data_IF_561721279807
#
_entry.id   IF_561721279807
#
_cell.length_a   1.000
_cell.length_b   1.000
_cell.length_c   1.000
_cell.angle_alpha   90.00
_cell.angle_beta   90.00
_cell.angle_gamma   90.00
#
_symmetry.space_group_name_H-M   'P 1'
#
loop_
_entity.id
_entity.type
_entity.pdbx_description
1 polymer ?
#
# COMPACT_ATOMS: atom_id res chain seq x y z
N UNK A 1 -57.81 -12.45 -9.00
CA UNK A 1 -57.81 -11.60 -8.33
C UNK A 1 -56.46 -11.15 -7.45
N UNK A 2 -55.54 -11.51 -7.70
CA UNK A 2 -54.20 -10.92 -8.27
C UNK A 2 -53.61 -9.61 -7.56
N UNK A 3 -52.90 -9.56 -6.35
CA UNK A 3 -51.30 -9.83 -6.47
C UNK A 3 -50.86 -8.55 -6.75
N UNK A 4 -51.00 -8.02 -5.46
CA UNK A 4 -50.34 -5.99 -5.47
C UNK A 4 -49.34 -6.16 -4.78
N UNK A 5 -48.37 -5.83 -5.31
CA UNK A 5 -47.09 -5.43 -4.40
C UNK A 5 -46.32 -6.12 -3.86
N UNK A 6 -45.74 -6.78 -4.82
CA UNK A 6 -44.08 -7.01 -4.81
C UNK A 6 -43.44 -5.11 -4.80
N UNK A 7 -43.06 -4.94 -3.62
CA UNK A 7 -42.54 -4.06 -2.71
C UNK A 7 -41.03 -4.13 -3.74
N UNK A 8 -40.73 -2.94 -4.11
CA UNK A 8 -39.06 -3.09 -5.11
C UNK A 8 -38.61 -2.53 -3.96
N UNK A 9 -38.17 -3.71 -2.89
CA UNK A 9 -36.92 -3.50 -2.15
C UNK A 9 -35.63 -4.09 -2.32
N UNK A 10 -35.51 -2.98 -3.90
CA UNK A 10 -33.88 -2.12 -3.78
C UNK A 10 -34.00 -0.99 -3.21
N UNK A 11 -33.46 -1.62 -2.13
CA UNK A 11 -32.79 -0.90 -1.17
C UNK A 11 -31.73 -0.49 -1.84
N UNK A 12 -31.93 0.56 -1.80
CA UNK A 12 -30.81 2.16 -2.66
C UNK A 12 -29.75 1.55 -1.59
N UNK A 13 -28.67 0.02 -2.28
CA UNK A 13 -27.60 -0.26 -1.39
C UNK A 13 -26.64 0.80 -1.77
N UNK A 14 -26.97 1.67 0.07
CA UNK A 14 -26.15 2.92 -0.12
C UNK A 14 -24.96 2.23 0.16
N UNK A 15 -23.37 2.63 -1.01
CA UNK A 15 -22.12 2.00 -1.06
C UNK A 15 -21.71 2.30 0.48
N UNK A 16 -21.06 1.08 1.01
CA UNK A 16 -20.49 0.65 2.03
C UNK A 16 -19.43 1.67 2.11
N UNK A 17 -19.31 2.65 3.07
CA UNK A 17 -18.04 2.92 3.73
C UNK A 17 -17.04 2.68 3.39
N UNK A 18 -16.05 3.12 2.17
CA UNK A 18 -15.01 2.72 1.60
C UNK A 18 -13.92 2.18 3.07
N UNK A 19 -13.29 1.61 3.41
CA UNK A 19 -12.17 1.50 4.52
C UNK A 19 -11.25 2.37 4.38
N UNK A 20 -10.79 3.23 5.23
CA UNK A 20 -9.47 4.20 4.72
C UNK A 20 -8.35 3.22 4.69
N UNK A 21 -8.22 2.12 4.98
CA UNK A 21 -6.81 1.23 4.80
C UNK A 21 -6.84 1.16 3.38
N UNK A 22 -7.79 1.18 2.33
CA UNK A 22 -7.80 0.74 1.32
C UNK A 22 -7.63 2.48 0.46
N UNK A 23 -8.02 3.19 0.83
CA UNK A 23 -7.16 4.52 0.59
C UNK A 23 -6.65 4.86 0.48
N UNK A 24 -5.47 4.70 2.04
CA UNK A 24 -3.95 4.73 2.14
C UNK A 24 -3.55 4.24 1.35
N UNK A 25 -3.92 2.50 0.87
CA UNK A 25 -3.06 1.85 -0.03
C UNK A 25 -3.04 2.12 -1.29
N UNK A 26 -4.06 2.92 -1.76
CA UNK A 26 -4.42 3.15 -3.25
C UNK A 26 -3.54 4.68 -2.87
N UNK A 27 -3.75 5.54 -2.11
CA UNK A 27 -2.20 6.74 -2.53
C UNK A 27 -1.22 5.90 -2.33
N UNK A 28 -0.66 5.12 -1.23
CA UNK A 28 0.49 4.66 -1.38
C UNK A 28 1.15 4.56 -2.72
N UNK A 29 0.44 2.88 -3.32
CA UNK A 29 0.30 2.31 -4.79
C UNK A 29 0.61 3.56 -6.09
N UNK A 30 -0.42 4.83 -5.66
CA UNK A 30 -0.17 5.73 -6.62
C UNK A 30 0.96 6.63 -6.59
N UNK A 31 1.61 7.23 -5.37
CA UNK A 31 2.74 7.69 -5.03
C UNK A 31 3.92 6.88 -5.44
N UNK A 32 4.34 5.64 -5.56
CA UNK A 32 5.15 5.06 -5.91
C UNK A 32 5.19 4.63 -7.54
N UNK A 33 4.04 4.54 -7.85
CA UNK A 33 3.67 4.60 -9.19
C UNK A 33 4.09 5.77 -10.21
N UNK A 34 4.14 6.81 -9.61
CA UNK A 34 4.74 8.07 -10.16
C UNK A 34 6.03 8.40 -9.66
N UNK A 35 6.72 7.96 -9.04
CA UNK A 35 7.90 8.09 -8.59
C UNK A 35 8.63 7.17 -9.74
N UNK A 36 8.06 5.81 -9.81
CA UNK A 36 8.64 4.73 -10.44
C UNK A 36 8.64 5.26 -12.05
N UNK A 37 7.45 5.34 -12.19
CA UNK A 37 7.58 6.04 -13.66
C UNK A 37 8.29 7.62 -14.25
N UNK A 38 8.15 8.46 -13.36
CA UNK A 38 8.80 9.70 -13.65
C UNK A 38 10.82 9.65 -13.31
N UNK A 39 10.98 8.66 -12.48
CA UNK A 39 12.22 8.16 -12.29
C UNK A 39 12.71 7.15 -13.75
N UNK A 40 11.65 6.38 -14.22
CA UNK A 40 12.35 5.88 -15.64
C UNK A 40 12.46 6.48 -16.01
N UNK A 41 11.61 7.59 -16.61
CA UNK A 41 11.98 8.75 -17.78
C UNK A 41 12.95 9.48 -17.50
N UNK A 42 13.65 9.67 -16.17
CA UNK A 42 14.69 10.21 -15.98
C UNK A 42 15.95 9.44 -16.31
N UNK A 43 15.82 8.14 -15.87
CA UNK A 43 16.88 7.27 -16.03
C UNK A 43 17.43 6.85 -17.29
N UNK A 44 16.58 6.47 -18.27
CA UNK A 44 16.07 5.73 -19.56
C UNK A 44 15.97 4.33 -19.30
N UNK A 45 16.17 3.50 -20.00
CA UNK A 45 16.16 1.61 -19.99
C UNK A 45 17.58 1.22 -19.95
N UNK A 46 18.72 2.15 -20.43
CA UNK A 46 19.95 1.51 -20.81
C UNK A 46 20.60 1.20 -19.41
N UNK A 47 20.18 1.61 -18.17
CA UNK A 47 21.01 1.66 -16.79
C UNK A 47 20.48 0.81 -15.93
N UNK A 48 20.31 -0.50 -16.30
CA UNK A 48 19.67 -1.25 -15.23
C UNK A 48 20.52 -1.64 -13.65
N UNK A 49 21.61 -1.29 -13.88
CA UNK A 49 22.43 -1.48 -12.52
C UNK A 49 23.26 -0.76 -11.88
N UNK A 50 23.16 0.68 -13.09
CA UNK A 50 24.63 1.35 -13.22
C UNK A 50 24.33 2.85 -13.63
N UNK A 51 23.82 3.66 -12.20
CA UNK A 51 23.26 4.51 -12.54
C UNK A 51 25.10 5.45 -12.64
N UNK A 52 25.64 5.95 -13.80
CA UNK A 52 26.97 6.88 -13.86
C UNK A 52 26.98 7.40 -12.81
N UNK A 53 27.95 7.55 -11.57
CA UNK A 53 28.33 7.72 -10.45
C UNK A 53 28.91 9.57 -10.71
N UNK A 54 28.15 10.02 -12.11
CA UNK A 54 28.44 11.72 -11.98
C UNK A 54 27.70 12.59 -12.61
N UNK A 55 26.52 12.44 -11.99
CA UNK A 55 25.01 13.38 -12.57
C UNK A 55 24.09 14.13 -10.90
N UNK A 56 25.14 13.81 -9.99
CA UNK A 56 24.16 14.60 -9.35
C UNK A 56 23.48 15.66 -9.04
N UNK A 57 23.14 16.42 -10.44
CA UNK A 57 23.07 17.53 -10.91
C UNK A 57 21.61 17.34 -11.93
N UNK A 58 21.53 15.90 -12.35
CA UNK A 58 20.43 15.55 -13.78
C UNK A 58 18.78 15.59 -12.63
N UNK A 59 18.82 14.68 -11.68
CA UNK A 59 17.82 14.15 -11.30
C UNK A 59 16.66 15.39 -10.34
N UNK A 60 15.60 15.18 -10.61
CA UNK A 60 14.61 16.39 -10.04
C UNK A 60 14.94 15.59 -8.42
N UNK A 61 15.25 16.06 -7.55
CA UNK A 61 15.52 15.82 -6.36
C UNK A 61 15.94 14.33 -5.51
N UNK A 62 16.81 13.98 -6.42
CA UNK A 62 17.62 12.89 -6.23
C UNK A 62 16.87 11.94 -6.83
N UNK A 63 15.77 11.85 -6.91
CA UNK A 63 14.67 10.77 -7.68
C UNK A 63 14.90 10.07 -8.33
N UNK A 64 16.04 9.70 -8.90
CA UNK A 64 16.43 9.33 -10.32
C UNK A 64 17.16 8.52 -9.88
N UNK A 65 16.49 7.08 -9.00
CA UNK A 65 17.56 6.16 -8.98
C UNK A 65 17.66 5.32 -10.08
N UNK A 66 18.43 3.84 -9.99
CA UNK A 66 18.72 3.20 -11.12
C UNK A 66 17.07 2.82 -11.62
N UNK A 67 17.33 2.08 -13.05
CA UNK A 67 16.32 1.65 -14.12
C UNK A 67 15.66 0.40 -13.00
N UNK A 68 16.63 -0.59 -12.03
CA UNK A 68 15.45 -1.96 -11.80
C UNK A 68 14.86 -0.78 -10.37
N UNK A 69 15.92 0.30 -9.64
CA UNK A 69 14.65 1.31 -8.54
C UNK A 69 13.29 0.99 -9.08
N UNK A 70 13.49 1.74 -10.13
CA UNK A 70 12.14 2.74 -10.44
C UNK A 70 11.25 1.29 -11.09
N UNK A 71 11.54 0.44 -11.56
CA UNK A 71 10.99 -0.91 -11.64
C UNK A 71 10.20 -1.34 -10.70
N UNK A 72 11.17 -1.25 -9.57
CA UNK A 72 10.75 -1.75 -8.50
C UNK A 72 9.62 -0.80 -8.28
N UNK A 73 9.25 0.55 -7.90
CA UNK A 73 8.03 1.29 -7.56
C UNK A 73 7.42 1.33 -8.28
N UNK A 74 7.22 1.07 -9.69
CA UNK A 74 6.10 0.77 -10.61
C UNK A 74 4.91 -0.67 -9.94
N UNK A 75 6.33 -1.42 -10.04
CA UNK A 75 5.36 -2.94 -9.30
C UNK A 75 4.98 -3.07 -8.08
N UNK A 76 5.26 -2.20 -7.66
CA UNK A 76 4.76 -2.27 -5.93
C UNK A 76 3.60 -1.29 -5.48
N UNK A 77 3.89 -0.24 -6.92
CA UNK A 77 2.52 1.06 -6.60
C UNK A 77 1.81 0.08 -7.80
N UNK A 78 1.61 -0.25 -8.86
CA UNK A 78 0.82 -1.17 -9.36
C UNK A 78 0.29 -2.24 -8.06
N UNK A 79 0.62 -3.11 -7.43
CA UNK A 79 0.30 -4.12 -6.59
C UNK A 79 -0.79 -3.66 -5.41
N UNK A 80 -0.50 -2.36 -4.77
CA UNK A 80 -0.91 -1.78 -4.07
C UNK A 80 -2.01 -0.93 -4.61
N UNK A 81 -1.89 -0.40 -5.51
CA UNK A 81 -3.59 0.14 -6.52
C UNK A 81 -4.22 -1.26 -6.47
N UNK A 82 -3.63 -2.57 -7.48
CA UNK A 82 -4.69 -3.39 -7.39
C UNK A 82 -4.85 -3.93 -6.13
N UNK A 83 -4.50 -3.85 -5.14
CA UNK A 83 -4.65 -4.40 -3.84
C UNK A 83 -6.01 -3.65 -3.04
N UNK A 84 -5.63 -2.59 -3.35
CA UNK A 84 -6.91 -1.30 -2.74
C UNK A 84 -8.12 -1.29 -3.56
N UNK A 85 -8.24 -2.00 -4.96
CA UNK A 85 -9.19 -2.42 -5.34
C UNK A 85 -9.92 -3.37 -5.42
N UNK A 86 -9.14 -4.48 -4.61
CA UNK A 86 -9.76 -5.77 -3.72
C UNK A 86 -9.95 -5.84 -2.55
N UNK A 87 -10.18 -6.93 -1.76
CA UNK A 87 -10.35 -6.94 -0.39
C UNK A 87 -9.12 -7.22 0.15
N UNK A 88 -8.28 -6.80 -0.36
CA UNK A 88 -6.58 -7.27 -0.10
C UNK A 88 -5.72 -6.22 0.72
N UNK A 89 -6.68 -5.25 0.90
CA UNK A 89 -5.53 -4.14 1.96
C UNK A 89 -4.43 -4.40 3.09
N UNK A 90 -5.08 -5.14 3.93
CA UNK A 90 -3.91 -5.98 4.50
C UNK A 90 -2.88 -7.41 4.81
N UNK A 91 -3.29 -7.78 3.53
CA UNK A 91 -1.93 -8.27 3.02
C UNK A 91 -1.11 -7.90 2.38
N UNK A 92 -1.29 -6.67 1.41
CA UNK A 92 -0.77 -5.40 1.21
C UNK A 92 0.21 -4.82 2.19
N UNK A 93 -0.18 -4.44 2.97
CA UNK A 93 0.37 -3.71 4.00
C UNK A 93 1.20 -4.84 4.71
N UNK A 94 0.96 -5.96 5.20
CA UNK A 94 1.79 -7.04 5.58
C UNK A 94 3.18 -7.13 4.81
N UNK A 95 2.39 -7.27 3.43
CA UNK A 95 3.92 -7.60 2.39
C UNK A 95 4.42 -6.15 2.25
N UNK A 96 3.77 -4.62 1.97
CA UNK A 96 4.96 -3.71 2.19
C UNK A 96 5.78 -3.94 3.39
N UNK A 97 5.15 -3.89 4.90
CA UNK A 97 6.15 -4.11 5.55
C UNK A 97 7.43 -5.00 5.67
N UNK A 98 7.39 -6.11 4.74
CA UNK A 98 8.31 -6.76 4.28
C UNK A 98 9.21 -6.39 3.86
N UNK A 99 8.72 -5.69 2.53
CA UNK A 99 9.63 -5.09 1.10
C UNK A 99 10.01 -3.99 1.73
N UNK A 100 9.37 -3.02 2.33
CA UNK A 100 9.96 -1.85 2.81
C UNK A 100 10.77 -1.56 4.06
N UNK A 101 10.75 -2.55 4.90
CA UNK A 101 12.22 -2.83 5.75
C UNK A 101 13.47 -3.80 4.92
N UNK A 102 13.02 -4.39 3.99
CA UNK A 102 14.52 -4.97 3.41
C UNK A 102 14.89 -3.70 2.52
N UNK A 103 14.32 -3.12 1.28
CA UNK A 103 14.92 -1.83 0.96
C UNK A 103 15.31 -0.97 1.66
N UNK A 104 14.32 -0.38 3.12
CA UNK A 104 15.66 0.33 4.13
C UNK A 104 17.01 -0.35 4.93
N UNK A 105 16.73 -1.31 5.19
CA UNK A 105 18.00 -2.29 5.63
C UNK A 105 19.24 -1.58 4.82
N UNK A 106 18.77 -2.22 3.17
CA UNK A 106 19.50 -2.20 1.97
C UNK A 106 20.35 -0.76 2.12
N UNK A 107 19.49 0.10 1.88
CA UNK A 107 19.79 1.68 2.03
C UNK A 107 20.30 2.10 2.90
N UNK A 108 20.55 1.31 3.93
CA UNK A 108 21.35 1.80 5.23
C UNK A 108 22.49 1.46 5.35
N UNK A 109 22.75 -0.22 4.55
CA UNK A 109 24.49 -0.29 4.22
C UNK A 109 24.76 -0.13 3.40
N UNK A 110 24.25 0.58 2.15
CA UNK A 110 24.43 1.29 1.09
C UNK A 110 25.21 2.59 1.70
N UNK A 111 24.81 2.87 2.07
CA UNK A 111 24.83 4.25 2.61
C UNK A 111 26.21 4.15 3.66
N UNK A 112 26.47 3.57 4.57
CA UNK A 112 27.26 3.17 5.37
C UNK A 112 28.51 2.78 4.39
N UNK A 113 28.18 1.68 3.68
CA UNK A 113 29.55 1.35 2.71
C UNK A 113 29.92 2.00 1.73
N UNK A 114 29.17 3.22 1.62
CA UNK A 114 29.77 3.92 0.49
C UNK A 114 30.51 3.47 -1.18
N UNK A 115 29.51 2.25 -1.35
CA UNK A 115 30.35 1.46 -2.39
C UNK A 115 30.13 2.39 -3.67
N UNK A 116 31.65 2.93 -4.47
CA UNK A 116 31.33 2.85 -5.76
C UNK A 116 30.67 2.30 -6.61
N UNK A 117 29.28 2.88 -7.41
CA UNK A 117 28.94 1.75 -8.44
C UNK A 117 27.57 0.99 -8.03
N UNK A 118 27.54 1.32 -6.88
CA UNK A 118 26.08 0.80 -5.87
C UNK A 118 24.81 0.60 -7.27
N UNK A 119 23.98 -0.70 -7.05
CA UNK A 119 23.30 -0.59 -8.44
C UNK A 119 22.07 -0.11 -8.04
N UNK A 120 21.61 0.40 -6.74
CA UNK A 120 20.40 0.91 -6.56
C UNK A 120 20.22 2.43 -7.10
N UNK A 121 21.56 2.93 -6.82
CA UNK A 121 22.20 4.26 -6.76
C UNK A 121 21.23 5.46 -5.39
N UNK A 122 21.49 4.79 -4.32
CA UNK A 122 20.59 4.91 -2.74
C UNK A 122 21.16 6.06 -2.30
N UNK A 123 20.61 6.96 -2.08
CA UNK A 123 21.01 8.63 -1.62
C UNK A 123 19.86 8.60 -0.56
N UNK A 124 19.76 9.81 0.19
CA UNK A 124 19.84 10.25 1.66
C UNK A 124 17.90 10.22 1.33
N UNK A 125 17.52 11.21 -0.19
CA UNK A 125 16.38 11.06 -0.28
C UNK A 125 14.99 9.63 -0.57
N UNK A 126 15.99 8.36 -1.18
CA UNK A 126 15.44 7.31 -1.35
C UNK A 126 15.03 6.08 -0.04
N UNK A 127 16.06 7.00 1.01
CA UNK A 127 16.27 6.17 2.19
C UNK A 127 14.55 6.52 2.72
N UNK A 128 14.27 7.80 2.46
CA UNK A 128 13.27 8.35 3.40
C UNK A 128 12.24 8.13 2.96
N UNK A 129 11.86 7.68 1.41
CA UNK A 129 10.75 7.12 0.73
C UNK A 129 10.15 5.79 1.05
N UNK A 130 11.43 4.91 1.13
CA UNK A 130 11.18 3.81 1.93
C UNK A 130 11.05 3.61 3.16
N UNK A 131 11.17 4.49 3.97
CA UNK A 131 10.94 5.00 5.52
C UNK A 131 9.53 5.26 6.01
N UNK A 132 8.71 6.22 4.62
CA UNK A 132 7.51 6.41 4.74
C UNK A 132 6.59 5.14 4.24
N UNK A 133 7.23 4.49 3.55
CA UNK A 133 6.74 3.17 2.57
C UNK A 133 6.03 2.27 3.76
N UNK A 134 7.15 2.36 4.84
CA UNK A 134 7.10 1.49 5.70
C UNK A 134 6.26 2.14 6.60
N UNK A 135 5.96 3.01 7.00
CA UNK A 135 5.46 3.62 7.99
C UNK A 135 3.82 3.58 7.49
N UNK A 136 3.56 3.52 6.44
CA UNK A 136 2.59 3.55 5.65
C UNK A 136 1.45 1.99 5.52
N UNK A 137 2.49 1.03 5.53
CA UNK A 137 2.48 -0.55 5.57
C UNK A 137 2.16 -0.97 6.53
N UNK A 138 2.92 -0.39 7.66
CA UNK A 138 2.10 -0.52 8.91
C UNK A 138 1.04 -0.25 9.81
N UNK A 139 0.49 0.84 9.02
CA UNK A 139 -0.46 2.04 8.96
C UNK A 139 -1.66 1.17 8.18
N UNK A 140 -1.45 0.74 7.12
CA UNK A 140 -2.42 -0.27 6.74
C UNK A 140 -2.97 -1.79 7.04
N UNK A 141 -1.98 -2.21 7.58
CA UNK A 141 -1.87 -3.39 7.90
C UNK A 141 -2.45 -3.68 9.43
N UNK A 142 -2.02 -2.35 10.10
CA UNK A 142 -3.23 -2.33 11.69
C UNK A 142 -4.68 -1.65 11.11
N UNK A 143 -4.69 -0.60 10.80
CA UNK A 143 -5.92 0.02 10.17
C UNK A 143 -7.00 -1.56 9.70
N UNK A 144 -6.51 -2.24 8.75
CA UNK A 144 -7.51 -3.70 8.60
C UNK A 144 -7.95 -4.19 9.91
N UNK A 145 -6.36 -4.44 10.61
CA UNK A 145 -6.83 -5.58 11.74
C UNK A 145 -7.83 -4.95 12.31
N UNK A 146 -7.65 -3.91 12.36
CA UNK A 146 -8.95 -2.97 13.64
C UNK A 146 -10.27 -3.26 13.00
N UNK A 147 -10.69 -3.02 11.58
CA UNK A 147 -11.81 -3.62 11.10
C UNK A 147 -12.58 -4.85 11.43
N UNK A 148 -11.49 -5.64 11.24
CA UNK A 148 -11.67 -7.26 11.44
C UNK A 148 -12.35 -7.78 12.87
N UNK A 149 -11.62 -7.06 13.45
CA UNK A 149 -11.69 -7.30 15.21
C UNK A 149 -13.28 -6.43 15.68
N UNK A 150 -13.50 -4.98 15.10
CA UNK A 150 -14.95 -5.30 15.34
C UNK A 150 -16.44 -5.54 14.68
N UNK A 151 -16.13 -6.57 13.59
CA UNK A 151 -17.08 -6.95 12.65
C UNK A 151 -16.94 -8.39 13.94
N UNK A 152 -15.90 -9.10 14.22
CA UNK A 152 -15.99 -10.14 15.17
C UNK A 152 -16.58 -10.18 16.43
N UNK A 153 -16.47 -8.92 16.83
CA UNK A 153 -17.04 -8.81 18.06
C UNK A 153 -19.10 -8.60 18.13
N UNK A 154 -19.17 -7.39 17.04
CA UNK A 154 -20.76 -7.71 17.13
C UNK A 154 -21.65 -8.76 16.95
N UNK A 155 -20.70 -9.70 15.69
CA UNK A 155 -20.98 -11.11 15.58
C UNK A 155 -21.40 -12.14 17.10
N UNK A 156 -20.41 -11.91 18.17
CA UNK A 156 -20.78 -12.24 19.17
C UNK A 156 -21.85 -11.87 20.05
N UNK A 157 -22.21 -10.72 20.13
CA UNK A 157 -23.17 -10.13 20.90
C UNK A 157 -24.78 -10.46 20.41
N UNK A 158 -24.83 -10.33 18.93
CA UNK A 158 -26.07 -10.53 18.16
C UNK A 158 -26.44 -12.50 18.76
N UNK A 159 -25.46 -12.97 18.91
CA UNK A 159 -24.80 -14.52 19.05
C UNK A 159 -25.62 -15.29 20.63
N UNK A 160 -25.19 -14.13 21.49
CA UNK A 160 -26.21 -13.91 23.49
C UNK A 160 -27.74 -13.36 23.13
N UNK A 161 -27.88 -12.67 22.13
CA UNK A 161 -29.08 -11.88 22.70
C UNK A 161 -30.69 -12.92 22.14
N UNK A 162 -30.42 -13.79 21.33
CA UNK A 162 -31.32 -15.04 20.70
C UNK A 162 -31.76 -16.15 22.00
N UNK A 163 -31.31 -16.05 22.82
CA UNK A 163 -31.38 -17.47 23.77
C UNK A 163 -31.97 -16.67 25.48
N UNK A 164 -32.51 -15.38 25.88
CA UNK A 164 -33.43 -15.11 26.70
C UNK A 164 -34.42 -14.80 26.44
N UNK A 165 -34.80 -16.04 26.74
CA UNK A 165 -36.81 -16.67 26.64
C UNK A 165 -36.95 -15.30 27.46
N UNK A 166 -37.58 -14.62 27.15
CA UNK A 166 -39.09 -13.20 27.62
C UNK A 166 -40.03 -14.14 28.39
N UNK A 167 -39.86 -14.79 29.30
CA UNK A 167 -41.14 -15.13 30.54
C UNK A 167 -41.76 -13.69 30.66
N UNK A 168 -42.79 -13.90 29.87
CA UNK A 168 -44.26 -13.02 29.94
C UNK A 168 -45.06 -13.31 31.31
N UNK A 169 -44.90 -12.48 32.02
CA UNK A 169 -45.78 -11.73 32.83
C UNK A 169 -47.37 -12.28 32.72
#
# INVERSE_FOLDING_TARGET
MMDERQGDGRHERAAAPRSPARWLCAALGAVLLVLGVVGLVQSGLDGFASTPASTAEGTVGGLGGSTLLNLVHIGLGLLALLAALRKAARIAGLFGCLVFTALLAYDIVALIDNAPGEPAGVHTPILVVHGVGLLASIAIAWLEGRADGDYAGDRADRGTNKDIPRHAD
#
